data_IF_596743480391
#
_entry.id   IF_596743480391
#
_cell.length_a   1.000
_cell.length_b   1.000
_cell.length_c   1.000
_cell.angle_alpha   90.00
_cell.angle_beta   90.00
_cell.angle_gamma   90.00
#
_symmetry.space_group_name_H-M   'P 1'
#
loop_
_entity.id
_entity.type
_entity.pdbx_description
1 polymer ?
#
# COMPACT_ATOMS: atom_id res chain seq x y z
N UNK A 1 4.46 7.12 14.40
CA UNK A 1 3.66 6.69 13.08
C UNK A 1 2.37 6.16 13.55
N UNK A 2 1.87 6.04 12.55
CA UNK A 2 -0.20 5.94 12.35
C UNK A 2 -0.53 4.22 12.27
N UNK A 3 0.42 3.40 12.30
CA UNK A 3 0.27 1.82 11.85
C UNK A 3 0.53 0.84 13.02
N UNK A 4 0.00 -0.18 12.96
CA UNK A 4 0.02 -1.12 14.28
C UNK A 4 1.17 -1.95 13.58
N UNK A 5 1.95 -2.35 14.80
CA UNK A 5 2.67 -3.62 14.55
C UNK A 5 2.54 -4.36 16.00
N UNK A 6 2.20 -5.81 15.39
CA UNK A 6 2.46 -6.76 16.74
C UNK A 6 3.72 -6.67 17.15
N UNK A 7 3.74 -6.61 18.66
CA UNK A 7 5.43 -6.77 19.50
C UNK A 7 5.45 -8.53 19.08
N UNK A 8 6.59 -8.51 19.01
CA UNK A 8 7.14 -9.88 18.43
C UNK A 8 7.81 -10.62 19.83
N UNK A 9 6.89 -11.51 20.98
CA UNK A 9 6.90 -12.19 22.49
C UNK A 9 8.33 -12.80 22.16
N UNK A 10 9.65 -12.78 23.38
CA UNK A 10 10.56 -13.76 23.16
C UNK A 10 10.10 -15.22 23.00
N UNK A 11 8.99 -15.20 23.31
CA UNK A 11 8.62 -16.67 23.54
C UNK A 11 8.16 -17.51 22.35
N UNK A 12 7.89 -16.39 20.85
CA UNK A 12 7.70 -17.01 19.46
C UNK A 12 9.28 -15.91 18.63
N UNK A 13 10.38 -16.10 19.52
CA UNK A 13 11.37 -15.71 18.68
C UNK A 13 11.88 -16.73 17.85
N UNK A 14 11.77 -18.31 17.99
CA UNK A 14 11.94 -19.74 17.58
C UNK A 14 10.93 -19.79 16.35
N UNK A 15 9.79 -19.53 16.45
CA UNK A 15 9.03 -19.33 15.32
C UNK A 15 9.32 -19.14 14.05
N UNK A 16 9.89 -20.60 13.10
CA UNK A 16 10.11 -20.30 11.64
C UNK A 16 9.29 -19.61 11.02
N UNK A 17 7.99 -19.01 11.49
CA UNK A 17 6.61 -18.84 10.67
C UNK A 17 6.42 -17.13 10.82
N UNK A 18 7.64 -16.92 12.31
CA UNK A 18 7.11 -15.95 13.05
C UNK A 18 7.23 -14.12 12.20
N UNK A 19 7.68 -13.95 10.61
CA UNK A 19 8.15 -12.65 9.92
C UNK A 19 6.51 -12.94 9.00
N UNK A 20 6.02 -14.32 8.60
CA UNK A 20 4.91 -14.03 7.65
C UNK A 20 3.54 -14.01 9.05
N UNK A 21 3.76 -14.69 9.61
CA UNK A 21 2.62 -14.65 10.42
C UNK A 21 2.45 -13.15 10.89
N UNK A 22 3.43 -12.26 11.48
CA UNK A 22 3.21 -10.99 12.01
C UNK A 22 3.33 -10.22 11.12
N UNK A 23 3.74 -10.16 9.74
CA UNK A 23 3.33 -9.26 8.86
C UNK A 23 1.74 -9.42 8.08
N UNK A 24 0.97 -10.74 8.09
CA UNK A 24 -0.07 -11.00 8.41
C UNK A 24 -1.02 -9.82 8.52
N UNK A 25 -0.85 -10.24 10.03
CA UNK A 25 -1.67 -9.60 11.13
C UNK A 25 -1.23 -8.02 11.36
N UNK A 26 -0.17 -7.42 10.96
CA UNK A 26 -0.04 -6.21 10.79
C UNK A 26 -0.81 -5.40 9.47
N UNK A 27 -1.28 -6.15 8.45
CA UNK A 27 -1.54 -5.40 7.45
C UNK A 27 -3.26 -5.78 8.14
N UNK A 28 -3.38 -6.94 8.36
CA UNK A 28 -4.65 -6.69 8.81
C UNK A 28 -5.27 -5.82 9.95
N UNK A 29 -4.88 -5.59 10.65
CA UNK A 29 -4.62 -4.55 12.03
C UNK A 29 -4.88 -3.03 11.50
N UNK A 30 -3.77 -2.69 10.19
CA UNK A 30 -3.46 -1.76 9.60
C UNK A 30 -4.69 -1.38 9.11
N UNK A 31 -5.18 -2.33 7.75
CA UNK A 31 -6.30 -1.95 7.27
C UNK A 31 -7.57 -1.86 8.46
N UNK A 32 -7.66 -2.89 8.92
CA UNK A 32 -9.02 -2.10 10.21
C UNK A 32 -9.10 -1.25 10.43
N UNK A 33 -7.78 -0.39 10.64
CA UNK A 33 -7.53 1.09 11.71
C UNK A 33 -7.79 2.01 10.05
N UNK A 34 -7.58 1.37 8.86
CA UNK A 34 -7.73 2.51 7.97
C UNK A 34 -9.37 2.76 7.61
N UNK A 35 -10.13 1.21 7.41
CA UNK A 35 -11.40 1.53 7.43
C UNK A 35 -12.10 2.40 8.44
N UNK A 36 -11.33 2.20 9.93
CA UNK A 36 -12.52 3.12 10.85
C UNK A 36 -12.19 4.88 10.49
N UNK A 37 -11.10 4.72 10.08
CA UNK A 37 -10.45 6.44 9.88
C UNK A 37 -11.33 6.61 8.68
N UNK A 38 -11.83 6.12 7.60
CA UNK A 38 -12.73 6.60 6.30
C UNK A 38 -14.19 6.54 6.85
N UNK A 39 -14.68 5.90 7.82
CA UNK A 39 -15.85 5.63 8.33
C UNK A 39 -16.14 6.91 9.50
N UNK A 40 -14.81 7.45 10.29
CA UNK A 40 -14.88 8.77 10.76
C UNK A 40 -14.73 9.85 9.51
N UNK A 41 -14.76 9.94 8.73
CA UNK A 41 -14.53 10.89 7.51
C UNK A 41 -12.71 11.71 7.54
N UNK A 42 -12.15 10.52 8.36
CA UNK A 42 -10.87 11.08 8.67
C UNK A 42 -9.70 11.16 7.64
N UNK A 43 -9.86 11.11 6.84
CA UNK A 43 -9.53 10.69 4.95
C UNK A 43 -7.69 11.17 5.17
N UNK A 44 -7.78 12.34 5.68
CA UNK A 44 -6.03 12.82 5.77
C UNK A 44 -5.42 11.79 6.76
N UNK A 45 -5.91 11.21 7.98
CA UNK A 45 -4.97 10.95 8.29
C UNK A 45 -5.04 9.02 7.95
N UNK A 46 -6.17 8.57 7.16
CA UNK A 46 -5.85 6.79 6.38
C UNK A 46 -4.77 7.31 5.65
N UNK A 47 -4.38 8.61 4.68
CA UNK A 47 -3.45 8.75 3.61
C UNK A 47 -1.78 7.47 4.28
N UNK A 48 -1.11 8.09 5.11
CA UNK A 48 -0.13 7.43 5.85
C UNK A 48 -0.47 5.77 6.16
N UNK A 49 -1.54 5.53 6.23
CA UNK A 49 -1.59 3.92 6.69
C UNK A 49 -1.61 3.22 4.93
N UNK A 50 -2.52 4.26 4.19
CA UNK A 50 -2.72 3.48 2.57
C UNK A 50 -0.98 3.08 2.23
N UNK A 51 -0.47 4.62 2.21
CA UNK A 51 1.09 4.53 2.27
C UNK A 51 1.49 3.13 2.41
N UNK A 52 1.06 3.17 3.37
CA UNK A 52 1.88 1.83 4.40
C UNK A 52 1.99 0.62 4.05
N UNK A 53 0.69 0.51 3.67
CA UNK A 53 -0.29 -0.56 3.47
C UNK A 53 0.17 -1.29 1.26
N UNK A 54 0.42 -0.23 0.70
CA UNK A 54 0.96 -0.28 -0.64
C UNK A 54 2.42 -0.69 -0.38
N UNK A 55 3.21 -0.15 0.13
CA UNK A 55 4.79 -0.49 0.78
C UNK A 55 5.06 -2.20 1.03
N UNK A 56 3.86 -2.86 0.94
CA UNK A 56 3.32 -3.99 2.03
C UNK A 56 2.82 -4.84 1.03
N UNK A 57 2.09 -4.37 -0.03
CA UNK A 57 1.83 -5.38 -0.85
C UNK A 57 3.19 -6.25 -1.69
N UNK A 58 2.53 -7.46 -2.28
CA UNK A 58 3.76 -8.17 -3.13
C UNK A 58 3.58 -7.95 -4.34
N UNK A 59 4.51 -8.79 -5.66
CA UNK A 59 4.80 -8.32 -6.73
C UNK A 59 3.49 -8.96 -7.41
N UNK A 60 2.84 -9.75 -7.08
CA UNK A 60 1.34 -10.44 -7.44
C UNK A 60 0.12 -9.43 -7.19
N UNK A 61 0.30 -8.28 -6.25
CA UNK A 61 -0.83 -7.70 -5.96
C UNK A 61 -1.44 -7.87 -5.06
N UNK A 62 -1.07 -9.19 -4.11
CA UNK A 62 -1.00 -9.36 -2.85
C UNK A 62 -0.27 -9.09 -1.29
N UNK A 63 -1.23 -9.72 -0.21
CA UNK A 63 -0.40 -9.76 0.64
C UNK A 63 0.18 -11.26 1.11
N UNK A 64 0.85 -11.54 2.42
CA UNK A 64 1.03 -12.86 2.49
C UNK A 64 0.56 -14.41 3.29
N UNK A 65 -1.14 -13.33 3.37
CA UNK A 65 -2.16 -14.42 3.68
C UNK A 65 -3.58 -14.24 2.62
N UNK A 66 -4.33 -15.29 3.16
CA UNK A 66 -6.03 -14.86 2.35
C UNK A 66 -6.29 -13.79 3.05
N UNK A 67 -6.63 -13.36 4.39
CA UNK A 67 -7.51 -12.29 5.15
C UNK A 67 -6.81 -11.30 4.75
N UNK A 68 -5.84 -11.15 5.45
CA UNK A 68 -4.36 -9.92 5.23
C UNK A 68 -4.74 -9.15 3.37
N UNK A 69 -4.94 -10.19 2.74
CA UNK A 69 -5.06 -9.81 1.11
C UNK A 69 -6.99 -8.85 0.88
N UNK A 70 -7.85 -9.86 1.51
CA UNK A 70 -8.80 -9.45 1.25
C UNK A 70 -9.34 -8.40 1.94
N UNK A 71 -9.09 -8.25 3.26
CA UNK A 71 -8.83 -6.58 3.80
C UNK A 71 -8.08 -6.12 3.29
N UNK A 72 -7.18 -5.76 3.25
CA UNK A 72 -5.80 -5.30 2.86
C UNK A 72 -6.19 -4.21 1.19
N UNK A 73 -6.93 -4.78 0.38
CA UNK A 73 -7.17 -4.58 -0.85
C UNK A 73 -8.69 -3.62 -1.07
N UNK A 74 -9.38 -4.51 0.36
CA UNK A 74 -10.70 -3.41 0.41
C UNK A 74 -11.16 -2.35 0.94
N UNK A 75 -9.65 -1.65 2.04
CA UNK A 75 -9.47 -0.53 2.56
C UNK A 75 -8.91 -0.37 1.22
N UNK A 76 -8.14 -0.13 0.75
CA UNK A 76 -7.49 0.62 -0.34
C UNK A 76 -8.39 0.81 -1.57
N UNK A 77 -9.46 -0.30 -1.56
CA UNK A 77 -10.54 0.38 -2.47
C UNK A 77 -11.31 1.49 -1.91
N UNK A 78 -11.88 1.18 -1.14
CA UNK A 78 -12.90 1.91 -0.07
C UNK A 78 -11.96 3.59 0.11
N UNK A 79 -10.46 3.79 0.43
CA UNK A 79 -10.14 4.71 0.01
C UNK A 79 -10.16 5.07 -0.98
N UNK A 80 -9.85 4.49 -2.41
CA UNK A 80 -9.97 5.06 -3.84
C UNK A 80 -11.47 5.58 -4.12
N UNK A 81 -12.20 5.12 -3.30
CA UNK A 81 -13.88 5.60 -3.45
C UNK A 81 -13.60 7.50 -3.27
N UNK A 82 -13.37 6.89 -1.83
CA UNK A 82 -13.83 8.26 -1.25
C UNK A 82 -12.26 9.26 -2.10
N UNK A 83 -11.20 8.98 -2.73
CA UNK A 83 -10.45 10.17 -3.28
C UNK A 83 -10.88 10.08 -4.42
N UNK A 84 -11.94 9.15 -5.28
CA UNK A 84 -12.29 9.66 -6.85
C UNK A 84 -11.53 10.91 -7.67
N UNK A 85 -10.95 10.65 -8.34
CA UNK A 85 -10.29 11.99 -9.20
C UNK A 85 -10.86 11.67 -10.40
N UNK A 86 -11.29 12.40 -11.56
CA UNK A 86 -11.79 12.48 -12.49
C UNK A 86 -11.00 12.38 -13.31
N UNK A 87 -9.61 12.83 -13.33
CA UNK A 87 -8.33 13.36 -13.96
C UNK A 87 -6.91 13.29 -13.61
N UNK A 88 -6.06 12.18 -14.22
CA UNK A 88 -5.21 11.73 -14.08
C UNK A 88 -3.98 12.65 -14.96
N UNK A 89 -3.37 13.39 -14.41
CA UNK A 89 -1.97 14.13 -15.38
C UNK A 89 -0.98 14.10 -14.42
N UNK A 90 0.13 12.86 -14.35
CA UNK A 90 1.38 12.88 -13.89
C UNK A 90 2.55 12.77 -14.62
N UNK A 91 3.78 13.51 -14.45
CA UNK A 91 4.68 13.12 -15.15
C UNK A 91 5.94 12.94 -14.20
N UNK A 92 6.62 11.56 -14.50
CA UNK A 92 7.68 11.02 -13.53
C UNK A 92 8.85 11.04 -14.65
N UNK A 93 10.18 12.09 -13.99
CA UNK A 93 11.32 12.04 -14.49
C UNK A 93 12.47 11.19 -13.99
N UNK A 94 12.84 10.69 -14.46
CA UNK A 94 14.50 9.82 -14.02
C UNK A 94 15.29 10.55 -14.19
N UNK A 95 16.34 10.53 -13.14
CA UNK A 95 17.17 11.14 -13.21
C UNK A 95 18.90 10.70 -12.86
N UNK A 96 19.54 9.63 -13.34
CA UNK A 96 20.90 8.68 -13.59
C UNK A 96 22.18 9.60 -12.71
N UNK A 97 22.85 9.74 -12.23
CA UNK A 97 24.47 10.31 -12.11
C UNK A 97 24.80 10.18 -13.05
N UNK A 98 25.00 10.49 -14.26
CA UNK A 98 26.71 10.40 -15.51
C UNK A 98 25.99 9.24 -16.74
N UNK A 99 24.24 9.10 -17.23
CA UNK A 99 23.97 8.32 -18.05
C UNK A 99 22.86 9.34 -18.52
N UNK A 100 22.24 8.92 -20.55
CA UNK A 100 21.36 9.64 -20.90
C UNK A 100 20.24 10.08 -20.33
N UNK A 101 20.01 10.85 -20.46
CA UNK A 101 18.26 11.70 -19.78
C UNK A 101 17.57 10.12 -20.37
N UNK A 102 16.77 9.60 -19.02
CA UNK A 102 15.81 8.87 -18.97
C UNK A 102 14.65 9.62 -19.53
N UNK A 103 13.66 9.37 -20.91
CA UNK A 103 12.56 9.32 -21.02
C UNK A 103 11.49 9.55 -20.00
N UNK A 104 10.61 11.21 -20.00
CA UNK A 104 9.95 11.30 -18.79
C UNK A 104 8.63 9.99 -18.82
N UNK A 105 8.19 9.46 -17.86
CA UNK A 105 6.64 8.61 -18.13
C UNK A 105 5.74 9.75 -17.79
N UNK A 106 4.68 9.60 -18.89
CA UNK A 106 3.43 10.51 -18.30
C UNK A 106 2.14 9.58 -18.42
N UNK A 107 1.53 9.74 -17.40
CA UNK A 107 0.49 8.81 -16.74
C UNK A 107 -0.48 9.70 -17.10
N UNK A 108 -1.34 9.42 -18.03
CA UNK A 108 -2.81 10.25 -17.64
C UNK A 108 -4.01 8.97 -18.23
N UNK A 109 -5.69 9.56 -17.55
CA UNK A 109 -6.54 8.37 -17.42
C UNK A 109 -6.78 7.83 -18.52
N UNK A 110 -6.07 7.68 -19.92
CA UNK A 110 -6.01 6.77 -20.64
C UNK A 110 -5.26 5.74 -20.31
N UNK A 111 -3.60 5.70 -19.33
CA UNK A 111 -2.90 5.01 -19.59
C UNK A 111 -2.48 4.32 -17.86
N UNK A 112 -3.61 4.50 -17.12
CA UNK A 112 -2.96 4.77 -15.95
C UNK A 112 -3.53 3.48 -15.60
N UNK A 113 -3.86 2.56 -16.06
CA UNK A 113 -4.19 0.88 -15.43
C UNK A 113 -2.63 0.22 -16.08
N UNK A 114 -1.69 1.05 -17.07
CA UNK A 114 -1.24 0.12 -18.25
C UNK A 114 0.15 0.08 -17.20
N UNK A 115 0.83 -0.85 -17.27
CA UNK A 115 2.28 -1.09 -16.57
C UNK A 115 3.58 -0.24 -17.42
N UNK A 116 3.97 0.82 -17.10
CA UNK A 116 4.70 1.36 -17.47
C UNK A 116 6.15 1.25 -16.77
N UNK A 117 7.25 0.95 -18.01
CA UNK A 117 8.60 0.74 -18.36
C UNK A 117 9.40 1.42 -18.85
N UNK A 118 10.31 2.02 -18.09
CA UNK A 118 11.27 2.51 -18.32
C UNK A 118 12.48 1.73 -18.77
#
# INVERSE_FOLDING_TARGET
MKWWQKEVYLSESKNPWINTTSRSANVEMSAYAMLTYLERGLVQDALPIANWLLNHQNSLGGFASTQDTVVGIYALARLAEVLQTSNVDVTINFSHNGKDAIPPVHITSENALVLQKA
#
